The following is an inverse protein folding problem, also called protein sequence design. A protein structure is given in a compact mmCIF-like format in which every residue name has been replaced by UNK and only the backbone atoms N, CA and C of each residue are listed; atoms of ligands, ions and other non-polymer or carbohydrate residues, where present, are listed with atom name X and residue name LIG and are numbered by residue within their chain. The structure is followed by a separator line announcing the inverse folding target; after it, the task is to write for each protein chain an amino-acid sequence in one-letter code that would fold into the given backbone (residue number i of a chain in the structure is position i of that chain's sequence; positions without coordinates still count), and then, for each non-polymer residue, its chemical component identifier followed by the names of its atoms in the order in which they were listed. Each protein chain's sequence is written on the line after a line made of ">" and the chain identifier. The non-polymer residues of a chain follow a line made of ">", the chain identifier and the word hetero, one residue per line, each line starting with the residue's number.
data_IF_907290321310
#
_entry.id   IF_907290321310
#
_cell.length_a   1.000
_cell.length_b   1.000
_cell.length_c   1.000
_cell.angle_alpha   90.00
_cell.angle_beta   90.00
_cell.angle_gamma   90.00
#
_symmetry.space_group_name_H-M   'P 1'
#
loop_
_entity.id
_entity.type
_entity.pdbx_description
1 polymer ?
#
# COMPACT_ATOMS: atom_id res chain seq x y z
N UNK A 1 -19.70 -14.13 18.58
CA UNK A 1 -20.98 -13.40 18.25
C UNK A 1 -20.76 -12.01 18.33
N UNK A 2 -20.10 -11.32 19.35
CA UNK A 2 -19.73 -9.99 19.03
C UNK A 2 -18.61 -9.09 18.34
N UNK A 3 -17.65 -9.85 18.42
CA UNK A 3 -16.31 -9.44 17.40
C UNK A 3 -16.86 -9.68 15.56
N UNK A 4 -17.51 -10.46 15.60
CA UNK A 4 -18.54 -10.73 13.93
C UNK A 4 -19.07 -9.62 13.76
N UNK A 5 -20.00 -9.10 15.17
CA UNK A 5 -20.93 -7.87 14.69
C UNK A 5 -19.70 -6.61 14.35
N UNK A 6 -18.53 -6.19 14.93
CA UNK A 6 -18.15 -5.31 15.11
C UNK A 6 -17.33 -5.99 13.75
N UNK A 7 -17.14 -6.65 12.93
CA UNK A 7 -16.28 -6.77 11.69
C UNK A 7 -17.69 -6.41 10.64
N UNK A 8 -18.84 -6.86 11.10
CA UNK A 8 -19.72 -6.26 9.92
C UNK A 8 -20.21 -4.91 10.27
N UNK A 9 -19.93 -4.67 11.36
CA UNK A 9 -20.13 -3.24 11.67
C UNK A 9 -18.90 -2.20 10.70
N UNK A 10 -17.73 -2.44 10.92
CA UNK A 10 -16.79 -1.94 10.16
C UNK A 10 -16.64 -1.53 8.77
N UNK A 11 -17.79 -3.27 8.01
CA UNK A 11 -18.08 -2.59 6.77
C UNK A 11 -19.02 -1.68 6.28
N UNK A 12 -20.32 -1.56 7.45
CA UNK A 12 -21.56 -0.94 7.14
C UNK A 12 -20.94 0.24 7.70
N UNK A 13 -19.72 0.83 8.33
CA UNK A 13 -19.17 2.15 8.35
C UNK A 13 -18.43 2.94 6.81
N UNK A 14 -17.72 1.52 6.91
CA UNK A 14 -17.07 2.13 5.59
C UNK A 14 -17.56 1.84 4.21
N UNK A 15 -18.42 1.29 3.65
CA UNK A 15 -19.43 1.64 2.96
C UNK A 15 -20.92 3.14 3.10
N UNK A 16 -20.79 3.12 4.10
CA UNK A 16 -21.45 4.56 4.24
C UNK A 16 -20.61 6.02 4.50
N UNK A 17 -19.12 5.88 4.94
CA UNK A 17 -18.23 6.85 4.13
C UNK A 17 -18.24 6.73 3.19
N UNK A 18 -18.20 6.02 2.17
CA UNK A 18 -17.61 5.77 0.46
C UNK A 18 -19.15 6.63 0.07
N UNK A 19 -20.44 6.94 0.40
CA UNK A 19 -21.63 7.57 0.16
C UNK A 19 -21.52 9.07 0.51
N UNK A 20 -20.83 9.58 1.35
CA UNK A 20 -20.82 11.02 2.16
C UNK A 20 -19.11 11.35 1.44
N UNK A 21 -18.18 10.84 1.00
CA UNK A 21 -16.93 11.33 0.36
C UNK A 21 -17.19 11.16 -1.09
N UNK A 22 -16.66 12.74 -1.45
CA UNK A 22 -16.77 13.16 -3.17
C UNK A 22 -15.33 12.14 -3.48
N UNK A 23 -15.70 11.67 -4.26
CA UNK A 23 -14.60 10.79 -5.38
C UNK A 23 -13.96 11.99 -6.00
N UNK A 24 -12.46 11.98 -5.68
CA UNK A 24 -11.77 12.79 -7.13
C UNK A 24 -11.87 12.55 -8.11
N UNK A 25 -11.32 13.18 -9.00
CA UNK A 25 -11.22 12.61 -10.65
C UNK A 25 -10.27 11.37 -10.81
N UNK A 26 -10.83 10.50 -11.23
CA UNK A 26 -10.06 9.09 -11.48
C UNK A 26 -8.62 9.30 -12.23
N UNK A 27 -8.08 10.39 -12.78
CA UNK A 27 -6.74 10.59 -13.20
C UNK A 27 -5.87 11.12 -12.01
N UNK A 28 -6.38 11.37 -10.97
CA UNK A 28 -5.76 12.02 -9.85
C UNK A 28 -5.58 10.82 -8.65
N UNK A 29 -5.76 9.32 -9.23
CA UNK A 29 -5.27 7.95 -8.61
C UNK A 29 -4.19 7.61 -9.42
N UNK A 30 -2.83 7.17 -9.24
CA UNK A 30 -1.86 7.12 -9.85
C UNK A 30 -2.00 5.41 -10.60
N UNK A 31 -2.80 4.59 -9.18
CA UNK A 31 -3.14 3.39 -9.47
C UNK A 31 -4.48 2.90 -10.29
N UNK A 32 -4.74 3.96 -10.25
CA UNK A 32 -6.66 3.91 -11.26
C UNK A 32 -5.63 3.78 -13.11
N UNK A 33 -4.92 4.97 -13.17
CA UNK A 33 -4.05 5.55 -14.45
C UNK A 33 -3.09 3.89 -14.66
N UNK A 34 -2.74 3.42 -13.72
CA UNK A 34 -1.67 2.52 -14.12
C UNK A 34 -2.38 1.12 -14.85
N UNK A 35 -3.50 1.11 -13.92
CA UNK A 35 -4.53 -0.27 -14.26
C UNK A 35 -5.37 0.08 -15.62
N UNK A 36 -5.86 1.23 -15.92
CA UNK A 36 -6.35 1.96 -17.20
C UNK A 36 -5.18 1.43 -18.29
N UNK A 37 -3.82 1.76 -18.37
CA UNK A 37 -2.82 1.35 -19.42
C UNK A 37 -2.39 0.22 -19.47
N UNK A 38 -2.72 -0.95 -18.25
CA UNK A 38 -2.27 -2.07 -18.17
C UNK A 38 -3.47 -2.58 -19.07
N UNK A 39 -4.77 -2.55 -18.96
CA UNK A 39 -5.33 -2.68 -20.25
C UNK A 39 -5.82 -2.57 -21.48
N UNK A 40 -5.16 -1.19 -21.72
CA UNK A 40 -4.83 -0.77 -22.86
C UNK A 40 -3.67 -1.21 -23.45
N UNK A 41 -2.98 -2.31 -22.91
CA UNK A 41 -1.34 -2.47 -24.10
C UNK A 41 -0.20 -2.43 -23.27
N UNK A 42 -0.24 -0.57 -22.94
CA UNK A 42 0.78 -0.35 -21.98
C UNK A 42 1.57 -0.76 -21.08
N UNK A 43 1.25 -1.76 -20.25
CA UNK A 43 1.31 -2.31 -19.01
C UNK A 43 1.56 -1.27 -17.91
N UNK A 44 2.56 -1.35 -17.14
CA UNK A 44 2.48 -0.57 -15.89
C UNK A 44 3.23 1.14 -16.69
N UNK A 45 2.54 1.65 -17.85
CA UNK A 45 3.28 2.25 -18.30
C UNK A 45 2.68 3.64 -17.58
N UNK A 46 3.72 5.05 -17.52
CA UNK A 46 2.97 5.86 -17.07
C UNK A 46 3.68 7.39 -17.48
N UNK A 47 2.62 8.19 -17.88
CA UNK A 47 3.18 9.35 -17.97
C UNK A 47 3.22 10.02 -16.69
N UNK A 48 4.33 10.46 -16.43
CA UNK A 48 4.44 11.31 -15.19
C UNK A 48 3.95 12.45 -14.80
N UNK A 49 2.76 12.57 -13.79
CA UNK A 49 1.87 13.88 -14.06
C UNK A 49 2.51 14.89 -13.48
N UNK A 50 3.72 15.14 -12.90
CA UNK A 50 4.78 16.17 -12.71
C UNK A 50 5.45 17.02 -13.56
N UNK A 51 5.12 18.42 -14.32
CA UNK A 51 5.67 19.05 -15.65
C UNK A 51 7.59 18.95 -14.64
N UNK A 52 8.28 18.63 -15.29
CA UNK A 52 10.08 18.36 -15.05
C UNK A 52 10.12 20.20 -15.19
N UNK A 53 10.86 20.40 -14.08
CA UNK A 53 11.02 22.01 -14.16
C UNK A 53 12.42 22.53 -14.82
N UNK A 54 12.21 21.44 -16.15
CA UNK A 54 13.83 21.91 -17.09
C UNK A 54 12.64 21.87 -18.26
N UNK A 55 13.27 23.24 -18.97
CA UNK A 55 11.92 23.02 -19.82
C UNK A 55 12.12 22.66 -21.29
N UNK A 56 13.18 22.18 -21.66
CA UNK A 56 13.41 21.49 -22.79
C UNK A 56 13.03 19.92 -22.93
N UNK A 57 12.87 19.29 -20.96
CA UNK A 57 12.04 18.31 -21.14
C UNK A 57 10.98 18.15 -20.66
N UNK A 58 10.40 19.09 -20.42
CA UNK A 58 8.96 19.44 -20.51
C UNK A 58 8.64 19.66 -21.60
N UNK A 59 8.89 20.31 -22.32
CA UNK A 59 8.82 20.57 -24.04
C UNK A 59 8.52 18.88 -24.82
N UNK A 60 9.20 18.30 -24.22
CA UNK A 60 9.31 16.72 -24.78
C UNK A 60 8.70 15.89 -24.76
N UNK A 61 8.12 16.39 -23.07
CA UNK A 61 6.83 15.42 -22.58
C UNK A 61 5.73 15.71 -23.29
N UNK A 62 5.18 17.51 -23.40
CA UNK A 62 4.15 17.96 -24.15
C UNK A 62 4.45 17.14 -25.52
N UNK A 63 5.48 17.28 -26.27
CA UNK A 63 5.24 16.31 -27.68
C UNK A 63 5.01 14.36 -27.56
N UNK A 64 5.76 13.67 -26.43
CA UNK A 64 5.30 12.71 -26.76
C UNK A 64 4.66 11.96 -25.19
N UNK A 65 3.48 12.37 -25.34
CA UNK A 65 2.07 11.79 -24.23
C UNK A 65 2.50 10.37 -23.75
N UNK A 66 3.04 9.50 -24.81
CA UNK A 66 3.10 7.92 -24.70
C UNK A 66 3.34 7.31 -23.23
N UNK A 67 2.29 6.70 -22.39
CA UNK A 67 2.85 5.76 -21.57
C UNK A 67 4.26 5.26 -21.19
N UNK A 68 5.17 5.76 -20.74
CA UNK A 68 6.62 4.90 -20.66
C UNK A 68 6.75 3.61 -19.65
N UNK A 69 7.76 2.58 -20.27
CA UNK A 69 7.47 1.62 -19.29
C UNK A 69 8.36 2.36 -17.97
N UNK A 70 7.81 1.91 -16.73
CA UNK A 70 7.72 2.42 -15.48
C UNK A 70 7.16 1.41 -14.67
N UNK A 71 8.29 1.58 -12.84
CA UNK A 71 7.79 1.25 -11.79
C UNK A 71 7.69 1.99 -10.68
N UNK A 72 6.57 3.25 -11.20
CA UNK A 72 6.63 4.04 -10.21
C UNK A 72 5.82 4.10 -8.69
N UNK A 73 4.69 3.23 -9.12
CA UNK A 73 3.63 2.90 -7.56
C UNK A 73 4.31 1.47 -7.45
N UNK A 74 4.54 0.96 -6.10
CA UNK A 74 4.40 -0.92 -5.88
C UNK A 74 2.93 -1.38 -6.36
N UNK A 75 3.19 -2.48 -7.19
CA UNK A 75 2.51 -3.25 -8.07
C UNK A 75 1.26 -3.47 -7.72
N UNK A 76 1.19 -4.04 -6.17
CA UNK A 76 -0.36 -4.73 -5.31
C UNK A 76 -1.44 -3.69 -5.72
N UNK A 77 -1.66 -2.89 -5.49
CA UNK A 77 -3.19 -1.84 -5.73
C UNK A 77 -3.32 -1.62 -7.37
N UNK A 78 -2.15 -1.48 -7.61
CA UNK A 78 -2.36 -1.41 -9.47
C UNK A 78 -2.80 -2.92 -10.06
N UNK A 79 -2.48 -3.49 -9.56
CA UNK A 79 -2.90 -5.09 -10.02
C UNK A 79 -4.23 -5.78 -9.52
N UNK A 80 -5.14 -5.28 -8.53
CA UNK A 80 -5.69 -5.40 -7.72
C UNK A 80 -7.03 -5.03 -9.00
N UNK A 81 -6.85 -3.15 -8.87
CA UNK A 81 -7.29 -1.83 -9.95
C UNK A 81 -7.32 -2.72 -11.49
N UNK A 82 -6.39 -3.84 -11.97
CA UNK A 82 -6.63 -3.54 -13.31
C UNK A 82 -6.80 -5.18 -13.09
N UNK A 83 -7.05 -5.96 -12.31
CA UNK A 83 -8.15 -7.27 -12.31
C UNK A 83 -9.42 -6.58 -11.92
N UNK A 84 -9.86 -5.78 -11.42
CA UNK A 84 -11.07 -5.54 -10.89
C UNK A 84 -11.90 -4.88 -12.58
N UNK A 85 -10.99 -4.06 -13.21
CA UNK A 85 -11.22 -3.21 -14.19
C UNK A 85 -11.26 -4.51 -15.49
N UNK A 86 -10.57 -4.99 -15.85
CA UNK A 86 -11.00 -6.23 -16.42
C UNK A 86 -12.29 -7.09 -16.59
N UNK A 87 -12.89 -6.81 -15.74
CA UNK A 87 -14.15 -7.74 -15.40
C UNK A 87 -15.44 -6.35 -15.42
N UNK A 88 -15.21 -5.27 -14.36
CA UNK A 88 -16.22 -4.60 -14.32
C UNK A 88 -16.19 -3.20 -15.34
N UNK A 89 -15.11 -2.96 -16.09
CA UNK A 89 -14.52 -1.86 -16.44
C UNK A 89 -13.69 -0.83 -16.21
N UNK A 90 -12.64 0.57 -16.47
CA UNK A 90 -11.84 1.29 -15.61
C UNK A 90 -12.34 2.34 -15.74
N UNK A 91 -13.85 2.07 -15.78
CA UNK A 91 -14.46 3.74 -15.81
C UNK A 91 -15.62 3.62 -13.84
N UNK A 92 -16.22 4.36 -13.65
CA UNK A 92 -16.80 4.54 -12.08
C UNK A 92 -17.25 3.76 -11.68
N UNK A 93 -17.86 2.92 -12.13
CA UNK A 93 -18.42 1.30 -12.04
C UNK A 93 -17.35 0.52 -11.39
N UNK A 94 -16.21 0.17 -12.31
CA UNK A 94 -14.84 -0.53 -11.60
C UNK A 94 -14.62 -0.30 -10.47
N UNK A 95 -13.93 1.70 -10.72
CA UNK A 95 -13.68 2.29 -9.28
C UNK A 95 -14.59 1.68 -8.08
N UNK A 96 -15.96 1.80 -8.77
CA UNK A 96 -16.99 1.32 -7.18
C UNK A 96 -16.78 0.12 -6.76
N UNK A 97 -16.49 -0.72 -7.89
CA UNK A 97 -16.58 -2.02 -7.25
C UNK A 97 -15.17 -2.30 -6.63
N UNK A 98 -13.54 -2.11 -6.82
CA UNK A 98 -12.68 -1.63 -5.85
C UNK A 98 -13.26 -1.23 -4.68
N UNK A 99 -13.52 -0.09 -4.26
CA UNK A 99 -13.96 0.39 -3.34
C UNK A 99 -14.72 -0.32 -2.54
N UNK A 100 -15.92 -0.70 -2.85
CA UNK A 100 -16.43 -2.01 -2.08
C UNK A 100 -15.88 -3.36 -1.65
N UNK A 101 -14.98 -3.72 -2.76
CA UNK A 101 -13.42 -4.63 -1.96
C UNK A 101 -12.81 -4.31 -1.34
N UNK A 102 -12.51 -3.00 -1.23
CA UNK A 102 -11.58 -2.25 -0.27
C UNK A 102 -12.14 -2.13 1.16
N UNK A 103 -13.53 -1.64 0.96
CA UNK A 103 -14.63 -1.89 2.55
C UNK A 103 -14.35 -3.10 2.81
N UNK A 104 -14.96 -4.45 1.95
CA UNK A 104 -15.20 -5.98 2.83
C UNK A 104 -13.72 -6.01 3.78
N UNK A 105 -12.51 -5.87 2.90
CA UNK A 105 -10.94 -6.03 3.74
C UNK A 105 -11.42 -5.18 4.37
N UNK A 106 -11.22 -4.21 4.81
CA UNK A 106 -11.02 -3.24 6.04
C UNK A 106 -12.04 -3.68 6.92
N UNK A 107 -12.95 -4.71 6.48
CA UNK A 107 -13.64 -5.59 7.79
C UNK A 107 -13.12 -6.58 8.64
N UNK A 108 -11.86 -7.08 7.99
CA UNK A 108 -10.83 -7.58 8.72
C UNK A 108 -10.11 -6.91 9.95
N UNK A 109 -10.12 -5.59 10.24
CA UNK A 109 -9.74 -4.73 10.82
C UNK A 109 -9.83 -4.70 12.13
N UNK A 110 -11.01 -4.95 12.76
CA UNK A 110 -11.39 -5.10 14.07
C UNK A 110 -10.69 -6.52 14.32
N UNK A 111 -11.07 -7.19 13.47
CA UNK A 111 -10.55 -9.20 13.94
C UNK A 111 -9.05 -9.34 14.10
N UNK A 112 -8.66 -8.66 13.27
CA UNK A 112 -7.17 -8.68 13.83
C UNK A 112 -6.31 -7.96 14.95
N UNK A 113 -7.07 -6.44 15.36
CA UNK A 113 -6.65 -6.13 16.10
C UNK A 113 -7.14 -6.36 17.14
N UNK A 114 -8.15 -7.56 17.48
CA UNK A 114 -8.90 -8.55 18.94
C UNK A 114 -8.09 -9.20 19.24
N UNK A 115 -7.48 -9.96 18.01
CA UNK A 115 -6.42 -11.04 17.72
C UNK A 115 -5.18 -10.87 18.25
N UNK A 116 -4.68 -9.23 17.89
CA UNK A 116 -3.23 -8.99 18.41
C UNK A 116 -3.43 -8.37 19.97
N UNK A 117 -4.84 -7.98 20.01
CA UNK A 117 -4.51 -6.87 21.79
C UNK A 117 -4.66 -8.50 22.67
N UNK A 118 -5.33 -9.10 22.12
CA UNK A 118 -5.75 -10.38 22.92
C UNK A 118 -4.74 -11.05 23.94
N UNK A 119 -3.55 -11.34 22.43
CA UNK A 119 -1.92 -11.61 22.54
C UNK A 119 -1.16 -11.08 23.94
N UNK A 120 -1.38 -10.04 24.00
CA UNK A 120 -0.54 -8.82 24.76
C UNK A 120 -1.05 -8.18 26.45
N UNK A 121 -2.85 -8.59 26.01
CA UNK A 121 -2.94 -8.49 27.18
C UNK A 121 -4.45 -9.26 27.16
N UNK A 122 -5.54 -8.91 26.89
CA UNK A 122 -6.76 -9.81 28.09
C UNK A 122 -7.95 -10.01 27.05
N UNK A 123 -9.01 -10.80 26.73
CA UNK A 123 -10.10 -10.83 26.32
C UNK A 123 -10.94 -8.63 26.52
N UNK A 124 -11.18 -8.26 27.60
CA UNK A 124 -11.81 -7.12 27.72
C UNK A 124 -10.90 -5.98 27.28
N UNK A 125 -9.50 -6.02 27.37
CA UNK A 125 -8.30 -5.22 26.22
C UNK A 125 -8.60 -4.83 24.67
N UNK A 126 -9.00 -6.83 24.47
CA UNK A 126 -9.17 -6.95 22.82
C UNK A 126 -10.12 -6.58 22.07
N UNK A 127 -11.70 -6.39 22.70
CA UNK A 127 -13.11 -6.38 22.75
C UNK A 127 -12.92 -4.51 22.78
N UNK A 128 -12.07 -3.57 23.39
CA UNK A 128 -12.23 -2.01 23.59
C UNK A 128 -11.11 -1.84 22.53
N UNK A 129 -10.09 -2.27 22.36
CA UNK A 129 -9.08 -2.00 20.83
C UNK A 129 -9.91 -2.49 19.82
N UNK A 130 -10.83 -3.31 19.53
CA UNK A 130 -11.24 -3.56 17.96
C UNK A 130 -12.50 -2.81 17.96
N UNK A 131 -12.98 -2.19 19.27
CA UNK A 131 -14.10 -0.89 19.17
C UNK A 131 -13.80 0.05 18.72
N UNK A 132 -12.54 0.46 19.46
CA UNK A 132 -11.57 2.17 19.24
C UNK A 132 -11.59 1.96 17.70
N UNK A 133 -11.12 0.83 16.62
CA UNK A 133 -10.70 0.79 15.70
C UNK A 133 -11.57 0.97 14.64
N UNK A 134 -13.43 0.98 15.30
CA UNK A 134 -14.16 1.62 14.15
C UNK A 134 -14.58 3.05 14.19
N UNK A 135 -14.03 3.34 15.36
CA UNK A 135 -14.17 5.09 15.40
C UNK A 135 -12.84 5.50 15.01
N UNK A 136 -12.01 5.44 14.69
CA UNK A 136 -10.56 5.75 14.11
C UNK A 136 -10.93 6.11 12.23
N UNK A 137 -11.36 7.71 12.29
CA UNK A 137 -11.41 8.19 11.31
C UNK A 137 -10.96 8.16 10.42
N UNK A 138 -9.56 8.61 10.29
CA UNK A 138 -8.71 8.32 9.15
C UNK A 138 -8.68 6.86 8.21
N UNK A 139 -8.67 5.81 8.93
CA UNK A 139 -8.95 4.90 8.99
C UNK A 139 -10.18 4.50 7.97
N UNK A 140 -11.42 5.22 8.40
CA UNK A 140 -12.31 4.78 7.76
C UNK A 140 -12.16 5.73 6.01
N UNK A 141 -12.10 6.47 6.21
CA UNK A 141 -11.81 8.05 5.01
C UNK A 141 -11.42 7.23 3.85
N UNK A 142 -10.13 6.44 4.27
CA UNK A 142 -9.08 6.32 3.47
C UNK A 142 -9.49 4.67 3.08
N UNK A 143 -11.13 4.30 3.38
CA UNK A 143 -11.74 3.76 2.57
C UNK A 143 -12.53 3.74 1.40
N UNK A 144 -12.46 4.89 0.78
CA UNK A 144 -13.31 6.04 -0.01
C UNK A 144 -12.71 6.35 -0.79
N UNK A 145 -10.83 6.00 -0.98
CA UNK A 145 -10.24 6.28 -2.05
C UNK A 145 -9.13 4.79 -2.53
N UNK A 146 -8.55 5.22 -3.82
CA UNK A 146 -8.77 3.62 -4.35
C UNK A 146 -7.09 3.81 -4.15
N UNK A 147 -6.53 4.59 -3.39
CA UNK A 147 -4.96 5.03 -3.21
C UNK A 147 -3.99 3.44 -2.25
N UNK A 148 -5.60 2.77 -1.79
CA UNK A 148 -5.36 1.28 -1.22
C UNK A 148 -4.60 1.18 0.13
N UNK A 149 -4.85 2.20 0.74
CA UNK A 149 -4.64 2.59 2.18
C UNK A 149 -4.96 1.32 3.06
N UNK A 150 -6.12 0.75 2.67
CA UNK A 150 -6.73 -0.33 4.18
C UNK A 150 -5.78 -2.17 3.64
N UNK A 151 -6.14 -1.88 2.12
CA UNK A 151 -4.55 -3.13 1.71
C UNK A 151 -3.43 -3.42 2.29
N UNK A 152 -2.91 -1.97 2.87
CA UNK A 152 -1.44 -1.92 3.56
C UNK A 152 -1.70 -2.05 4.78
N UNK A 153 -2.78 -1.92 5.18
CA UNK A 153 -3.27 -0.95 6.90
C UNK A 153 -3.64 -2.71 7.36
N UNK A 154 -4.61 -3.77 6.17
CA UNK A 154 -4.45 -4.66 7.02
C UNK A 154 -3.50 -6.03 6.67
N UNK A 155 -2.50 -5.48 5.92
CA UNK A 155 -1.15 -6.55 5.41
C UNK A 155 -0.49 -6.30 6.71
N UNK A 156 -0.28 -4.81 6.97
CA UNK A 156 0.94 -4.52 8.31
C UNK A 156 0.29 -5.35 9.54
N UNK A 157 -1.31 -5.42 9.75
CA UNK A 157 -1.75 -5.95 10.95
C UNK A 157 -1.64 -7.27 10.73
N UNK A 158 -0.77 -7.74 9.76
CA UNK A 158 -0.95 -9.26 9.31
C UNK A 158 0.60 -9.86 9.78
N UNK A 159 1.51 -8.50 9.63
CA UNK A 159 2.98 -8.48 9.60
C UNK A 159 2.83 -8.08 11.25
N UNK A 160 2.37 -7.60 12.13
CA UNK A 160 2.36 -7.57 13.41
C UNK A 160 1.84 -8.87 14.28
N UNK A 161 0.63 -9.39 13.58
CA UNK A 161 0.10 -10.76 14.03
C UNK A 161 1.65 -11.64 13.92
N UNK A 162 1.99 -11.65 12.87
CA UNK A 162 3.23 -12.70 12.32
C UNK A 162 4.46 -12.66 13.39
N UNK A 163 4.50 -11.15 13.56
CA UNK A 163 6.09 -11.33 14.41
C UNK A 163 5.71 -11.89 15.98
N UNK A 164 4.35 -10.94 16.20
CA UNK A 164 3.66 -11.85 17.54
C UNK A 164 3.73 -13.69 17.75
N UNK A 165 3.01 -13.84 16.95
CA UNK A 165 3.36 -15.53 17.01
C UNK A 165 4.85 -16.26 16.93
N UNK A 166 5.51 -15.66 16.00
CA UNK A 166 7.20 -16.12 15.52
C UNK A 166 8.13 -15.80 17.54
N UNK A 167 7.51 -14.76 17.68
CA UNK A 167 8.62 -14.09 18.97
C UNK A 167 7.79 -14.99 20.11
N UNK A 168 6.57 -15.50 20.49
CA UNK A 168 6.07 -16.51 21.02
C UNK A 168 6.21 -17.36 20.99
N UNK A 169 5.85 -18.48 20.18
CA UNK A 169 5.81 -19.18 19.65
C UNK A 169 7.06 -20.40 19.04
N UNK A 170 7.71 -19.01 18.22
CA UNK A 170 8.79 -19.61 17.70
C UNK A 170 8.89 -20.36 16.39
N UNK A 171 7.47 -20.56 15.68
CA UNK A 171 7.01 -20.83 14.71
C UNK A 171 6.81 -19.79 13.86
N UNK A 172 5.66 -19.62 12.18
CA UNK A 172 5.23 -19.12 11.31
C UNK A 172 6.77 -17.70 10.95
N UNK A 173 7.68 -18.42 10.42
CA UNK A 173 8.77 -17.20 9.91
C UNK A 173 7.74 -17.24 8.40
N UNK A 174 7.78 -18.19 8.18
CA UNK A 174 7.09 -17.90 6.67
C UNK A 174 5.86 -17.50 6.43
N UNK A 175 5.18 -17.13 7.70
CA UNK A 175 3.69 -16.11 7.72
C UNK A 175 4.52 -14.65 7.70
N UNK A 176 5.51 -14.96 8.35
CA UNK A 176 6.16 -13.24 8.83
C UNK A 176 6.26 -13.05 7.17
N UNK A 177 7.32 -13.49 6.55
CA UNK A 177 8.23 -13.42 5.23
C UNK A 177 6.93 -13.14 3.94
N UNK A 178 5.98 -13.99 3.91
CA UNK A 178 4.79 -13.65 3.19
C UNK A 178 4.08 -12.41 3.35
N UNK A 179 3.53 -11.78 4.56
CA UNK A 179 2.95 -10.74 4.80
C UNK A 179 3.82 -9.66 4.78
N UNK A 180 5.29 -9.86 5.01
CA UNK A 180 6.34 -8.49 4.94
C UNK A 180 6.58 -8.57 3.35
N UNK A 181 6.72 -9.27 2.36
CA UNK A 181 6.32 -9.49 1.05
C UNK A 181 5.23 -8.59 0.31
N UNK A 182 4.66 -9.57 0.51
CA UNK A 182 3.18 -8.43 0.34
C UNK A 182 3.34 -6.99 0.30
N UNK A 183 3.47 -6.67 1.57
CA UNK A 183 3.41 -5.02 2.29
C UNK A 183 4.33 -4.46 1.92
N UNK A 184 5.59 -5.39 0.96
CA UNK A 184 6.84 -4.22 0.28
C UNK A 184 5.97 -4.17 -1.05
N UNK A 185 5.05 -5.03 -1.72
CA UNK A 185 4.43 -4.71 -2.86
C UNK A 185 3.73 -3.59 -3.02
N UNK A 186 2.90 -3.39 -1.63
CA UNK A 186 2.42 -2.20 -1.51
C UNK A 186 2.62 -0.78 -1.09
N UNK A 187 4.19 -1.19 -0.44
CA UNK A 187 5.14 -0.01 -0.06
C UNK A 187 6.09 -0.50 -0.05
N UNK A 188 6.68 0.48 -0.52
CA UNK A 188 8.08 0.38 -1.21
C UNK A 188 9.23 0.50 -0.59
N UNK A 189 8.98 0.71 0.65
CA UNK A 189 9.48 1.21 2.17
C UNK A 189 10.04 0.02 3.09
N UNK A 190 9.07 -0.68 2.49
CA UNK A 190 9.57 -2.66 3.69
C UNK A 190 10.03 -3.16 2.20
N UNK A 191 10.78 -2.95 1.35
CA UNK A 191 11.78 -3.71 0.88
C UNK A 191 13.17 -3.54 1.91
N UNK A 192 13.58 -2.48 2.28
CA UNK A 192 14.35 -2.12 4.00
C UNK A 192 13.81 -2.80 4.76
N UNK A 193 12.91 -1.85 5.22
CA UNK A 193 12.24 -2.14 6.85
C UNK A 193 11.43 -3.45 6.82
N UNK A 194 11.30 -4.43 5.73
CA UNK A 194 11.03 -5.70 5.80
C UNK A 194 11.90 -6.73 6.07
N UNK A 195 13.46 -6.50 5.54
CA UNK A 195 14.38 -7.32 5.42
C UNK A 195 14.98 -7.35 7.35
N UNK A 196 14.48 -5.81 7.82
CA UNK A 196 15.10 -6.13 9.08
C UNK A 196 14.42 -6.45 9.96
N UNK A 197 12.48 -6.82 9.83
CA UNK A 197 11.61 -7.10 10.54
C UNK A 197 11.73 -9.06 10.22
N UNK A 198 12.41 -9.14 8.72
CA UNK A 198 12.31 -10.46 8.96
C UNK A 198 13.87 -11.48 9.72
N UNK A 199 14.62 -10.51 9.89
CA UNK A 199 15.99 -10.79 10.43
C UNK A 199 15.38 -10.25 12.02
N UNK A 200 14.24 -10.16 12.50
CA UNK A 200 13.92 -10.05 14.28
C UNK A 200 14.41 -11.59 14.67
N UNK A 201 13.69 -12.92 14.31
CA UNK A 201 14.19 -14.00 15.39
C UNK A 201 15.53 -14.41 15.41
N UNK A 202 16.77 -13.82 14.53
CA UNK A 202 18.30 -13.82 15.15
C UNK A 202 18.57 -13.06 16.05
N UNK A 203 17.60 -11.99 16.67
CA UNK A 203 17.62 -11.46 18.23
C UNK A 203 17.27 -12.60 19.15
N UNK A 204 16.57 -13.84 18.78
CA UNK A 204 16.27 -14.99 19.80
C UNK A 204 17.53 -16.16 19.17
N UNK A 205 18.35 -15.82 18.42
CA UNK A 205 19.61 -17.28 17.86
C UNK A 205 18.93 -17.63 17.01
N UNK A 206 17.69 -17.69 16.24
CA UNK A 206 16.88 -18.39 15.46
C UNK A 206 17.02 -18.17 14.16
N UNK A 207 18.26 -18.26 13.70
CA UNK A 207 19.20 -18.40 12.06
C UNK A 207 17.87 -18.93 11.04
N UNK A 208 17.09 -20.21 11.27
CA UNK A 208 16.70 -21.09 10.63
C UNK A 208 15.31 -20.15 9.63
N UNK A 209 14.89 -19.30 11.16
CA UNK A 209 13.50 -18.51 11.04
C UNK A 209 13.34 -17.19 10.34
N UNK A 210 14.56 -16.29 10.56
CA UNK A 210 15.09 -15.27 9.93
C UNK A 210 15.13 -15.89 8.51
N UNK A 211 16.36 -17.15 8.10
CA UNK A 211 16.59 -17.18 6.73
C UNK A 211 15.13 -17.96 6.02
N UNK A 212 14.30 -18.43 6.54
CA UNK A 212 12.44 -18.48 6.07
C UNK A 212 11.79 -17.68 5.88
N UNK A 213 11.90 -16.75 6.55
CA UNK A 213 11.30 -15.65 6.24
C UNK A 213 11.91 -14.38 5.51
N UNK A 214 12.80 -14.69 5.26
CA UNK A 214 13.22 -13.82 4.28
C UNK A 214 13.90 -14.59 2.68
N UNK A 215 13.85 -15.77 2.50
CA UNK A 215 13.36 -16.82 1.44
C UNK A 215 11.77 -16.63 1.38
N UNK A 216 10.46 -16.67 2.11
CA UNK A 216 9.31 -16.52 1.51
C UNK A 216 9.16 -14.95 1.12
N UNK A 217 9.95 -13.79 1.51
CA UNK A 217 9.42 -12.92 1.38
C UNK A 217 9.90 -12.28 -0.19
N UNK A 218 11.31 -13.02 -0.26
CA UNK A 218 11.85 -12.50 -1.57
C UNK A 218 10.97 -13.55 -2.72
N UNK A 219 10.29 -14.86 -2.28
CA UNK A 219 9.66 -15.28 -3.31
C UNK A 219 8.34 -14.44 -3.52
N UNK A 220 8.12 -13.68 -2.55
CA UNK A 220 6.71 -13.01 -2.98
C UNK A 220 7.21 -11.89 -3.51
N UNK A 221 8.26 -11.26 -3.94
CA UNK A 221 8.35 -9.96 -4.41
C UNK A 221 9.37 -10.44 -5.79
N UNK A 222 9.84 -11.53 -5.68
CA UNK A 222 10.90 -12.12 -6.50
C UNK A 222 10.12 -11.93 -8.64
N UNK A 223 8.65 -12.06 -8.63
CA UNK A 223 8.28 -12.07 -10.21
C UNK A 223 8.12 -10.22 -10.45
N UNK A 224 7.86 -9.88 -9.30
CA UNK A 224 8.30 -7.50 -9.60
C UNK A 224 9.34 -7.58 -10.02
N UNK A 225 10.57 -8.05 -9.34
CA UNK A 225 11.63 -7.30 -9.36
C UNK A 225 12.08 -8.08 -10.89
N UNK A 226 11.94 -9.20 -11.00
CA UNK A 226 12.26 -9.88 -12.45
C UNK A 226 11.79 -9.24 -13.45
N UNK A 227 10.46 -9.02 -13.42
CA UNK A 227 9.76 -8.00 -14.61
C UNK A 227 10.27 -6.23 -14.30
N UNK A 228 10.54 -5.95 -13.76
CA UNK A 228 11.44 -4.85 -13.66
C UNK A 228 12.75 -4.94 -14.10
N UNK A 229 13.44 -6.10 -14.01
CA UNK A 229 14.98 -6.72 -14.32
C UNK A 229 14.70 -6.29 -16.08
N UNK A 230 13.95 -7.05 -16.25
CA UNK A 230 13.80 -7.72 -17.87
C UNK A 230 12.77 -6.51 -18.37
N UNK A 231 12.20 -5.35 -18.03
CA UNK A 231 11.74 -3.70 -18.56
C UNK A 231 12.48 -3.27 -18.65
N UNK A 232 13.59 -2.64 -17.75
CA UNK A 232 14.75 -1.66 -17.50
C UNK A 232 16.17 -2.00 -18.18
N UNK A 233 16.20 -3.54 -18.14
CA UNK A 233 17.54 -4.21 -18.34
C UNK A 233 18.69 -4.07 -17.22
N UNK A 234 18.08 -3.58 -16.52
CA UNK A 234 18.88 -3.35 -15.32
C UNK A 234 18.07 -3.55 -13.49
N UNK A 235 18.88 -4.22 -12.94
CA UNK A 235 18.59 -4.63 -11.44
C UNK A 235 17.72 -3.49 -11.10
N UNK A 236 16.50 -3.25 -11.12
CA UNK A 236 15.61 -2.59 -10.29
C UNK A 236 14.76 -2.70 -9.29
N UNK A 237 14.46 -2.35 -8.02
CA UNK A 237 13.65 -2.50 -7.10
C UNK A 237 12.12 -2.78 -7.18
N UNK A 238 11.09 -2.41 -6.08
CA UNK A 238 10.11 -2.69 -6.15
C UNK A 238 9.68 -0.88 -6.87
N UNK A 239 10.39 0.54 -6.58
CA UNK A 239 9.97 1.70 -7.45
C UNK A 239 11.66 2.34 -7.90
N UNK A 240 10.90 3.10 -8.91
CA UNK A 240 12.00 3.37 -9.75
C UNK A 240 12.45 4.56 -8.90
N UNK A 241 12.16 5.45 -8.22
CA UNK A 241 12.22 6.45 -7.25
C UNK A 241 12.08 6.46 -5.63
N UNK A 242 13.05 5.62 -4.38
CA UNK A 242 12.51 5.83 -3.83
C UNK A 242 13.37 6.50 -2.87
N UNK A 243 14.32 7.34 -3.71
CA UNK A 243 15.16 8.25 -3.12
C UNK A 243 14.47 9.84 -3.11
N UNK A 244 13.22 9.44 -4.01
CA UNK A 244 12.74 11.15 -3.94
C UNK A 244 11.44 10.69 -2.86
N UNK A 245 10.85 9.88 -2.60
CA UNK A 245 10.52 9.28 -1.25
C UNK A 245 10.79 9.56 0.34
N UNK A 246 12.28 9.30 0.09
CA UNK A 246 13.01 9.87 1.52
C UNK A 246 12.87 10.77 1.16
N UNK A 247 13.70 11.89 0.49
CA UNK A 247 14.13 13.07 0.37
C UNK A 247 12.71 14.10 0.82
N UNK A 248 11.82 13.64 0.22
CA UNK A 248 10.50 14.43 0.55
C UNK A 248 9.99 14.15 2.31
N UNK A 249 9.92 13.38 2.72
CA UNK A 249 9.83 13.00 3.88
C UNK A 249 11.06 13.59 4.76
N UNK A 250 12.15 13.88 4.50
CA UNK A 250 13.15 14.22 5.15
C UNK A 250 13.54 15.54 5.31
N UNK A 251 12.92 16.06 4.10
CA UNK A 251 12.94 17.63 3.66
C UNK A 251 12.45 18.94 5.05
N UNK A 252 12.96 20.15 5.53
CA UNK A 252 12.76 20.97 6.39
C UNK A 252 11.35 21.28 6.28
N UNK A 253 11.20 21.48 5.32
CA UNK A 253 9.62 21.76 4.99
C UNK A 253 8.50 21.01 4.79
N UNK A 254 8.77 19.63 4.90
CA UNK A 254 7.45 18.31 5.37
C UNK A 254 6.92 18.62 6.54
N UNK A 255 4.88 18.79 6.27
CA UNK A 255 4.71 18.72 7.77
C UNK A 255 4.19 17.40 7.69
N UNK A 256 4.56 16.42 7.03
CA UNK A 256 3.76 14.44 7.06
C UNK A 256 2.91 14.74 5.90
N UNK A 257 2.26 15.87 5.45
CA UNK A 257 1.16 15.98 4.56
C UNK A 257 2.41 16.31 3.00
N UNK A 258 0.87 16.51 1.38
CA UNK A 258 1.33 16.91 0.50
C UNK A 258 1.43 18.29 0.46
N UNK A 259 1.34 19.19 1.52
CA UNK A 259 1.27 20.47 1.93
C UNK A 259 2.83 20.99 2.74
N UNK A 260 2.55 21.77 2.61
CA UNK A 260 3.78 22.68 3.75
C UNK A 260 3.24 23.53 5.04
N UNK A 261 3.68 23.87 5.92
CA UNK A 261 2.90 24.11 7.10
C UNK A 261 1.99 25.51 7.05
N UNK A 262 1.88 26.18 5.69
CA UNK A 262 1.09 27.22 5.37
C UNK A 262 0.18 27.05 4.06
N UNK A 263 0.33 25.70 4.15
CA UNK A 263 -1.04 25.11 2.81
C UNK A 263 -0.10 25.11 1.29
N UNK A 264 0.97 24.93 1.23
CA UNK A 264 1.52 25.50 -0.28
C UNK A 264 1.63 23.22 -0.61
N UNK A 265 1.27 23.39 -1.86
CA UNK A 265 1.34 22.23 -2.30
C UNK A 265 2.93 21.80 -2.52
N UNK A 266 3.57 20.86 -1.72
CA UNK A 266 5.18 20.38 -1.76
C UNK A 266 5.13 19.94 -3.21
N UNK A 267 4.15 19.40 -3.81
CA UNK A 267 4.44 18.42 -5.42
C UNK A 267 4.65 19.62 -6.68
N UNK A 268 4.58 20.71 -6.32
CA UNK A 268 4.40 21.56 -7.80
C UNK A 268 4.38 23.10 -7.21
N UNK A 269 5.84 23.48 -7.68
CA UNK A 269 5.93 24.92 -7.35
C UNK A 269 7.85 25.45 -7.67
N UNK A 270 7.49 26.97 -7.85
CA UNK A 270 8.78 27.41 -8.28
C UNK A 270 9.19 27.59 -6.75
N UNK A 271 9.51 27.11 -5.81
CA UNK A 271 9.95 27.76 -4.87
C UNK A 271 10.81 26.61 -4.03
N UNK A 272 11.25 25.37 -4.47
CA UNK A 272 12.21 24.79 -4.38
C UNK A 272 12.78 24.29 -5.91
N UNK A 273 14.46 24.48 -5.73
CA UNK A 273 15.34 24.07 -6.80
C UNK A 273 15.57 22.35 -7.30
#
# INVERSE_FOLDING_TARGET
>A
MRLLFLCILSIVLRLAVLTVTPMGEPHEYEQVVIAQNALNGDGFGMAWPYQPLDSARAQLWKSDPTPHPSAFMPPFVPAVATAVFSVAGGERFGIMVMLVLQCLVGGLIPWLIARIARRMASERASMIAATWSLIFIPGLVSSATPAGAVWYAVCGLFVIDAVQILLAEGRGAWKLGVAVGLLTLMRSEFLALGVLVCALPVLKRNWKGASLALATMLVVIAPWLARNAAEFGQPVGIITHPWREMWRGANVHASGSGYAADGWNIWEGERYP
#
